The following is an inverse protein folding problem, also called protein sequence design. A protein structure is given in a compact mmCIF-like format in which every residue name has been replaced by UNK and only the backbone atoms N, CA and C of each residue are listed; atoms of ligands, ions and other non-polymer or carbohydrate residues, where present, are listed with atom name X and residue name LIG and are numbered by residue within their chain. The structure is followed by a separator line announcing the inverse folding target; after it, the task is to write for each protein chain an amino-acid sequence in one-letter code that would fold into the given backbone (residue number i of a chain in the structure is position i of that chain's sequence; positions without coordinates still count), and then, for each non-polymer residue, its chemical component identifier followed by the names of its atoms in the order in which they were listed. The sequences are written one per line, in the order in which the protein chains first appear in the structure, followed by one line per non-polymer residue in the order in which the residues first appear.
data_IF_122391298003
#
_entry.id   IF_122391298003
#
_cell.length_a   1.000
_cell.length_b   1.000
_cell.length_c   1.000
_cell.angle_alpha   90.00
_cell.angle_beta   90.00
_cell.angle_gamma   90.00
#
_symmetry.space_group_name_H-M   'P 1'
#
loop_
_entity.id
_entity.type
_entity.pdbx_description
1 polymer ?
#
# COMPACT_ATOMS: atom_id res chain seq x y z
N UNK A 1 -33.31 78.83 15.15
CA UNK A 1 -34.29 77.98 14.61
C UNK A 1 -33.21 76.73 14.94
N UNK A 2 -33.19 75.70 16.43
CA UNK A 2 -33.63 74.78 16.54
C UNK A 2 -33.18 73.63 15.19
N UNK A 3 -33.09 72.72 15.68
CA UNK A 3 -32.61 71.77 17.39
C UNK A 3 -31.50 71.34 17.22
N UNK A 4 -30.87 70.57 18.35
CA UNK A 4 -30.25 69.82 18.91
C UNK A 4 -30.32 68.36 19.06
N UNK A 5 -29.31 67.79 19.06
CA UNK A 5 -29.52 66.24 19.88
C UNK A 5 -29.98 65.46 19.38
N UNK A 6 -29.29 64.35 19.11
CA UNK A 6 -28.64 62.82 20.17
C UNK A 6 -27.05 62.88 20.35
N UNK A 7 -26.62 62.53 20.73
CA UNK A 7 -25.35 61.88 21.29
C UNK A 7 -25.54 60.24 21.78
N UNK A 8 -25.07 59.64 21.88
CA UNK A 8 -24.66 58.72 23.53
C UNK A 8 -24.66 57.52 22.79
N UNK A 9 -23.56 56.52 23.01
CA UNK A 9 -23.79 54.81 23.83
C UNK A 9 -24.25 53.56 23.20
N UNK A 10 -23.74 53.07 22.29
CA UNK A 10 -23.48 51.43 22.95
C UNK A 10 -22.37 50.73 21.89
N UNK A 11 -21.39 50.90 22.24
CA UNK A 11 -20.57 49.84 22.00
C UNK A 11 -20.84 48.37 23.05
N UNK A 12 -20.42 47.37 22.12
CA UNK A 12 -20.37 45.91 22.76
C UNK A 12 -20.35 44.86 21.36
N UNK A 13 -20.29 43.99 21.53
CA UNK A 13 -20.85 42.75 20.62
C UNK A 13 -20.15 42.85 19.31
N UNK A 14 -20.06 41.73 18.48
CA UNK A 14 -19.47 40.73 18.71
C UNK A 14 -18.52 40.26 17.48
N UNK A 15 -16.67 40.03 16.94
CA UNK A 15 -16.63 39.46 16.28
C UNK A 15 -17.29 38.65 15.08
N UNK A 16 -16.77 39.15 13.64
CA UNK A 16 -16.82 37.81 12.96
C UNK A 16 -15.62 38.21 12.04
N UNK A 17 -14.46 37.78 12.48
CA UNK A 17 -13.35 37.00 11.48
C UNK A 17 -14.02 35.59 11.31
N UNK A 18 -13.95 35.75 9.81
CA UNK A 18 -14.22 34.77 9.08
C UNK A 18 -12.31 34.63 8.24
N UNK A 19 -11.47 33.81 8.85
CA UNK A 19 -10.71 33.55 8.34
C UNK A 19 -11.01 31.90 8.03
N UNK A 20 -10.89 31.65 6.73
CA UNK A 20 -10.97 30.25 6.43
C UNK A 20 -10.93 30.42 5.15
N UNK A 21 -10.15 29.66 3.98
CA UNK A 21 -8.40 28.84 4.49
C UNK A 21 -7.74 29.38 3.34
N UNK A 22 -6.75 29.41 3.31
CA UNK A 22 -5.37 29.37 2.55
C UNK A 22 -5.94 28.17 1.36
N UNK A 23 -5.96 28.56 0.07
CA UNK A 23 -6.24 28.12 -0.66
C UNK A 23 -4.64 27.44 -1.02
N UNK A 24 -4.03 26.04 -0.54
CA UNK A 24 -3.04 25.37 -0.96
C UNK A 24 -2.39 25.69 -2.08
N UNK A 25 -1.18 26.29 -2.14
CA UNK A 25 -0.76 26.95 -3.19
C UNK A 25 0.09 25.87 -4.60
N UNK A 26 -0.44 24.42 -4.27
CA UNK A 26 -0.17 23.52 -5.25
C UNK A 26 -1.63 22.73 -5.44
N UNK A 27 -2.10 22.28 -6.45
CA UNK A 27 -3.43 21.49 -6.62
C UNK A 27 -2.40 19.87 -6.17
N UNK A 28 -2.80 19.36 -4.86
CA UNK A 28 -1.74 18.00 -4.81
C UNK A 28 -1.63 17.42 -6.30
N UNK A 29 -1.21 16.53 -6.72
CA UNK A 29 -1.19 15.55 -7.97
C UNK A 29 -2.88 14.71 -7.36
N UNK A 30 -3.25 15.12 -8.53
CA UNK A 30 -4.66 13.97 -7.82
C UNK A 30 -4.71 12.48 -7.59
N UNK A 31 -4.28 12.00 -6.60
CA UNK A 31 -3.95 10.54 -6.48
C UNK A 31 -4.83 9.64 -7.26
N UNK A 32 -3.94 8.59 -8.14
CA UNK A 32 -4.75 6.91 -8.64
C UNK A 32 -5.90 6.91 -7.56
N UNK A 33 -7.05 6.63 -8.29
CA UNK A 33 -8.74 6.38 -7.80
C UNK A 33 -8.50 4.82 -6.63
N UNK A 34 -7.39 3.90 -6.85
CA UNK A 34 -7.00 3.24 -5.82
C UNK A 34 -6.02 3.37 -4.69
N UNK A 35 -6.06 4.57 -4.85
CA UNK A 35 -5.45 5.13 -3.40
C UNK A 35 -6.02 5.84 -2.61
N UNK A 36 -6.43 5.29 -1.10
CA UNK A 36 -7.27 5.86 -1.00
C UNK A 36 -6.82 6.69 0.69
N UNK A 37 -6.60 7.82 0.23
CA UNK A 37 -6.51 8.61 1.55
C UNK A 37 -8.07 8.97 2.27
N UNK A 38 -8.19 8.11 3.23
CA UNK A 38 -9.14 8.26 4.67
C UNK A 38 -9.34 9.70 5.10
N UNK A 39 -9.91 10.16 5.84
CA UNK A 39 -10.57 11.07 6.47
C UNK A 39 -9.85 11.44 7.99
N UNK A 40 -9.99 10.23 8.66
CA UNK A 40 -8.72 10.23 9.98
C UNK A 40 -7.92 9.33 9.22
N UNK A 41 -7.06 8.70 9.99
CA UNK A 41 -5.68 7.84 10.07
C UNK A 41 -6.44 6.62 10.81
N UNK A 42 -7.42 7.07 11.96
CA UNK A 42 -7.75 6.10 12.98
C UNK A 42 -8.27 4.96 12.10
N UNK A 43 -7.83 3.38 12.40
CA UNK A 43 -8.11 2.25 11.98
C UNK A 43 -8.08 2.08 10.41
N UNK A 44 -7.08 2.49 9.84
CA UNK A 44 -6.46 2.80 8.28
C UNK A 44 -5.95 2.02 8.31
N UNK A 45 -5.88 0.85 7.50
CA UNK A 45 -5.07 -0.78 6.76
C UNK A 45 -4.37 -0.95 5.77
N UNK A 46 -3.93 0.42 5.29
CA UNK A 46 -3.24 0.97 3.95
C UNK A 46 -4.54 0.34 2.55
N UNK A 47 -3.84 1.15 2.06
CA UNK A 47 -4.66 1.09 0.22
C UNK A 47 -3.29 0.69 -0.52
N UNK A 48 -3.39 0.43 -2.22
CA UNK A 48 -2.50 0.58 -2.88
C UNK A 48 -2.59 0.03 -4.42
N UNK A 49 -1.59 -0.53 -5.05
CA UNK A 49 -1.30 -1.25 -6.65
C UNK A 49 -0.51 -2.61 -6.42
N UNK A 50 -0.19 -3.45 -6.52
CA UNK A 50 0.89 -4.02 -6.81
C UNK A 50 0.56 -4.83 -7.92
N UNK A 51 1.10 -5.09 -9.12
CA UNK A 51 0.82 -5.91 -10.33
C UNK A 51 2.39 -6.53 -10.34
N UNK A 52 2.17 -7.97 -10.69
CA UNK A 52 3.71 -8.56 -11.11
C UNK A 52 3.29 -9.30 -12.81
N UNK A 53 4.08 -8.95 -13.41
CA UNK A 53 4.46 -9.76 -14.57
C UNK A 53 5.64 -10.79 -15.00
N UNK A 54 5.53 -11.49 -16.70
CA UNK A 54 6.79 -12.26 -16.47
C UNK A 54 6.42 -13.65 -16.74
N UNK A 55 6.42 -14.16 -15.68
CA UNK A 55 6.54 -15.84 -15.62
C UNK A 55 5.21 -15.88 -15.07
N UNK A 56 4.59 -14.72 -14.36
CA UNK A 56 3.08 -14.86 -13.88
C UNK A 56 2.43 -13.61 -14.23
N UNK A 57 1.07 -13.31 -13.95
CA UNK A 57 0.25 -11.99 -14.03
C UNK A 57 -1.05 -11.66 -13.12
N UNK A 58 -0.36 -11.06 -12.27
CA UNK A 58 -1.50 -10.76 -10.75
C UNK A 58 -1.57 -9.37 -10.85
N UNK A 59 -2.46 -9.01 -10.20
CA UNK A 59 -2.64 -7.65 -9.96
C UNK A 59 -3.66 -7.33 -9.07
N UNK A 60 -3.23 -6.59 -7.82
CA UNK A 60 -4.25 -5.92 -6.48
C UNK A 60 -4.26 -4.66 -6.66
N UNK A 61 -5.39 -3.98 -6.64
CA UNK A 61 -5.41 -2.51 -6.42
C UNK A 61 -6.45 -2.08 -5.34
N UNK A 62 -6.70 -1.23 -4.88
CA UNK A 62 -7.23 -0.28 -3.53
C UNK A 62 -7.10 -1.04 -2.13
N UNK A 63 -7.75 -0.83 -1.20
CA UNK A 63 -7.85 -0.98 0.25
C UNK A 63 -8.28 -2.48 0.01
N UNK A 64 -8.21 -3.88 0.55
CA UNK A 64 -8.28 -4.84 0.91
C UNK A 64 -9.52 -4.56 1.22
N UNK A 65 -10.50 -5.33 0.45
CA UNK A 65 -11.99 -5.27 0.87
C UNK A 65 -12.27 -6.85 0.17
N UNK A 66 -13.63 -7.58 0.46
CA UNK A 66 -14.64 -8.87 0.42
C UNK A 66 -15.35 -8.23 -0.54
N UNK A 67 -15.43 -8.86 -1.79
CA UNK A 67 -16.87 -9.08 -2.34
C UNK A 67 -17.74 -10.04 -2.14
N UNK A 68 -18.73 -8.64 -1.71
CA UNK A 68 -19.76 -9.55 -1.28
C UNK A 68 -20.67 -10.70 -1.75
N UNK A 69 -20.55 -10.85 -2.86
CA UNK A 69 -20.78 -11.76 -3.84
C UNK A 69 -20.17 -13.13 -3.97
N UNK A 70 -18.94 -13.30 -4.64
CA UNK A 70 -17.90 -14.09 -4.29
C UNK A 70 -17.12 -14.48 -3.07
N UNK A 71 -17.34 -13.85 -1.58
CA UNK A 71 -16.29 -13.88 -0.69
C UNK A 71 -15.14 -13.88 -1.25
N UNK A 72 -14.81 -13.03 -2.03
CA UNK A 72 -13.61 -12.91 -2.28
C UNK A 72 -12.92 -11.76 -2.02
N UNK A 73 -11.49 -11.88 -1.20
CA UNK A 73 -10.73 -10.37 -1.23
C UNK A 73 -9.84 -10.42 -1.87
N UNK A 74 -9.98 -8.67 -2.18
CA UNK A 74 -8.77 -8.03 -3.21
C UNK A 74 -8.50 -6.99 -2.73
N UNK A 75 -7.42 -6.33 -3.42
CA UNK A 75 -6.11 -5.06 -3.06
C UNK A 75 -5.58 -5.26 -1.80
N UNK A 76 -5.03 -4.40 -1.34
CA UNK A 76 -3.68 -4.26 -0.70
C UNK A 76 -4.19 -3.62 0.89
N UNK A 77 -3.69 -4.22 1.71
CA UNK A 77 -3.55 -3.23 3.34
C UNK A 77 -1.76 -3.88 3.79
N UNK A 78 -1.66 -2.98 4.71
CA UNK A 78 -0.08 -2.78 5.40
C UNK A 78 0.19 -1.95 6.41
N UNK A 79 1.52 -1.77 6.86
CA UNK A 79 2.33 -0.54 7.54
C UNK A 79 3.12 -0.60 7.43
N UNK A 80 3.80 0.69 8.20
CA UNK A 80 5.43 0.69 8.18
C UNK A 80 5.21 0.54 9.85
N UNK A 81 6.38 -0.33 10.12
CA UNK A 81 6.34 -0.48 11.41
C UNK A 81 8.24 -0.09 11.43
N UNK A 82 8.73 0.75 12.36
CA UNK A 82 10.32 1.25 12.55
C UNK A 82 11.12 1.26 11.00
N UNK A 83 10.49 1.84 10.08
CA UNK A 83 11.01 1.92 9.08
C UNK A 83 11.27 0.66 7.90
N UNK A 84 10.60 -0.79 8.44
CA UNK A 84 10.15 -2.19 7.84
C UNK A 84 9.04 -1.44 7.42
N UNK A 85 8.64 -2.31 5.62
CA UNK A 85 7.73 -2.27 5.29
C UNK A 85 6.81 -3.82 5.19
N UNK A 86 5.84 -3.80 5.30
CA UNK A 86 5.18 -5.01 5.02
C UNK A 86 3.54 -4.52 4.39
N UNK A 87 3.60 -4.80 3.20
CA UNK A 87 2.64 -4.72 2.03
C UNK A 87 1.82 -6.72 1.69
N UNK A 88 0.95 -6.82 2.78
CA UNK A 88 -0.10 -7.70 1.96
C UNK A 88 -1.10 -7.32 0.69
N UNK A 89 -1.15 -8.46 0.13
CA UNK A 89 -2.28 -8.39 -1.34
C UNK A 89 -2.80 -9.45 -1.58
N UNK A 90 -4.12 -9.32 -1.99
CA UNK A 90 -5.15 -10.00 -2.26
C UNK A 90 -5.63 -9.99 -3.81
N UNK A 91 -4.82 -11.02 -4.52
CA UNK A 91 -5.07 -11.18 -6.12
C UNK A 91 -6.64 -11.91 -6.37
N UNK A 92 -7.56 -11.00 -6.94
CA UNK A 92 -9.04 -11.64 -6.92
C UNK A 92 -9.07 -12.24 -7.90
N UNK A 93 -8.50 -13.39 -8.23
CA UNK A 93 -8.14 -14.31 -9.20
C UNK A 93 -9.63 -15.68 -9.60
N UNK A 94 -10.36 -15.76 -10.63
CA UNK A 94 -11.39 -16.61 -10.56
C UNK A 94 -9.76 -17.63 -10.66
N UNK A 95 -10.71 -19.18 -10.61
CA UNK A 95 -9.70 -20.52 -10.49
C UNK A 95 -10.90 -21.36 -10.66
N UNK A 96 -10.84 -22.23 -11.74
CA UNK A 96 -11.77 -23.32 -11.65
C UNK A 96 -12.38 -23.74 -11.27
N UNK A 97 -12.77 -23.51 -9.54
CA UNK A 97 -14.00 -24.26 -9.32
C UNK A 97 -15.52 -24.29 -9.64
N UNK A 98 -15.75 -25.38 -9.71
CA UNK A 98 -16.96 -25.76 -10.23
C UNK A 98 -18.12 -25.62 -8.72
N UNK A 99 -18.72 -24.37 -9.26
CA UNK A 99 -19.88 -24.32 -8.32
C UNK A 99 -20.49 -24.91 -6.99
N UNK A 100 -20.01 -24.40 -5.91
CA UNK A 100 -21.35 -23.57 -4.85
C UNK A 100 -20.85 -23.33 -3.74
N UNK A 101 -19.26 -23.17 -3.24
CA UNK A 101 -19.14 -22.95 -2.20
C UNK A 101 -17.66 -22.22 -1.38
N UNK A 102 -17.59 -20.76 -1.12
CA UNK A 102 -16.41 -20.49 -0.33
C UNK A 102 -14.84 -20.98 -0.91
N UNK A 103 -13.74 -19.87 -1.41
CA UNK A 103 -12.27 -20.45 -1.84
C UNK A 103 -12.19 -20.53 -0.08
N UNK A 104 -11.57 -21.72 0.82
CA UNK A 104 -10.63 -21.61 1.62
C UNK A 104 -9.28 -20.46 1.62
N UNK A 105 -9.25 -20.41 2.57
CA UNK A 105 -7.95 -19.29 2.83
C UNK A 105 -6.66 -20.04 2.06
N UNK A 106 -6.52 -21.33 2.00
CA UNK A 106 -5.46 -22.47 1.42
C UNK A 106 -5.18 -21.84 0.08
N UNK A 107 -6.72 -21.57 -0.44
CA UNK A 107 -6.58 -21.41 -2.10
C UNK A 107 -6.74 -20.12 -2.55
N UNK A 108 -6.39 -19.08 -1.87
CA UNK A 108 -6.37 -17.89 -1.76
C UNK A 108 -5.17 -17.44 -2.50
N UNK A 109 -5.17 -16.58 -3.67
CA UNK A 109 -3.61 -15.86 -3.99
C UNK A 109 -3.77 -15.03 -3.53
N UNK A 110 -2.75 -14.98 -2.75
CA UNK A 110 -1.77 -13.36 -2.20
C UNK A 110 -0.91 -13.71 -2.23
N UNK A 111 -0.01 -11.94 -2.02
CA UNK A 111 1.33 -11.96 -1.77
C UNK A 111 1.79 -11.33 -0.66
N UNK A 112 3.08 -11.58 -0.22
CA UNK A 112 3.12 -10.44 0.94
C UNK A 112 4.60 -9.48 0.30
N UNK A 113 4.69 -8.41 -0.12
CA UNK A 113 6.29 -7.40 0.10
C UNK A 113 6.29 -7.17 0.93
N UNK A 114 7.72 -7.62 1.45
CA UNK A 114 8.78 -7.28 3.00
C UNK A 114 9.64 -5.78 2.29
N UNK A 115 9.91 -4.98 3.32
CA UNK A 115 10.75 -4.47 3.21
C UNK A 115 11.48 -4.08 4.59
N UNK A 116 12.74 -4.55 5.21
CA UNK A 116 13.26 -4.16 6.17
C UNK A 116 14.36 -2.92 6.17
N UNK A 117 14.24 -2.27 7.31
CA UNK A 117 15.06 -0.87 7.09
C UNK A 117 15.31 0.02 6.29
N UNK A 118 14.06 0.25 5.47
CA UNK A 118 14.05 0.63 3.64
C UNK A 118 12.38 1.23 3.24
N UNK A 119 12.46 2.44 3.60
CA UNK A 119 11.42 3.31 3.24
C UNK A 119 12.26 4.48 2.16
N UNK A 120 13.16 4.30 2.68
CA UNK A 120 13.55 5.49 1.40
C UNK A 120 13.56 5.10 0.04
N UNK A 121 14.24 6.24 -0.87
CA UNK A 121 14.69 6.13 -2.28
C UNK A 121 15.84 5.43 -2.26
N UNK A 122 15.98 4.50 -3.27
CA UNK A 122 16.78 3.22 -3.41
C UNK A 122 17.11 2.15 -3.57
N UNK A 123 18.06 1.41 -3.92
CA UNK A 123 17.39 -0.03 -4.39
C UNK A 123 17.84 -0.87 -3.40
N UNK A 124 17.41 -2.36 -3.47
CA UNK A 124 17.41 -3.20 -1.85
C UNK A 124 17.97 -4.32 -2.74
N UNK A 125 18.18 -5.41 -2.28
CA UNK A 125 18.83 -6.37 -2.65
C UNK A 125 17.45 -6.84 -1.98
N UNK A 126 17.23 -8.62 -2.80
CA UNK A 126 15.74 -9.10 -2.79
C UNK A 126 15.72 -10.64 -2.59
N UNK A 127 15.33 -10.96 -1.94
CA UNK A 127 15.36 -12.53 -1.57
C UNK A 127 15.94 -13.25 -0.75
N UNK A 128 16.09 -14.58 -0.68
CA UNK A 128 16.37 -15.16 0.24
C UNK A 128 18.35 -15.79 0.04
N UNK A 129 18.29 -15.86 -1.17
CA UNK A 129 19.90 -16.02 -1.51
C UNK A 129 20.54 -14.67 -1.67
N UNK A 130 20.17 -13.42 -1.67
CA UNK A 130 20.59 -12.54 -1.31
C UNK A 130 20.91 -12.02 0.23
N UNK A 131 22.51 -11.09 0.37
CA UNK A 131 22.82 -10.57 1.04
C UNK A 131 22.23 -9.02 1.51
N UNK A 132 21.56 -8.68 2.35
CA UNK A 132 21.80 -7.31 2.92
C UNK A 132 22.62 -6.69 2.75
N UNK A 133 22.13 -5.16 2.89
CA UNK A 133 23.03 -3.78 2.97
C UNK A 133 23.94 -4.05 3.72
N UNK A 134 24.91 -3.10 3.50
CA UNK A 134 25.80 -2.88 4.85
C UNK A 134 24.82 -2.33 5.94
N UNK A 135 23.96 -2.05 5.81
CA UNK A 135 22.40 -1.47 6.83
C UNK A 135 21.84 -2.02 7.21
N UNK A 136 21.76 -3.20 6.45
CA UNK A 136 20.89 -4.08 7.20
C UNK A 136 19.31 -4.22 6.36
N UNK A 137 19.57 -3.72 5.17
CA UNK A 137 18.00 -3.28 4.50
C UNK A 137 18.27 -4.41 3.61
N UNK A 138 17.10 -4.91 3.47
CA UNK A 138 16.64 -6.10 2.27
C UNK A 138 14.77 -6.23 1.91
N UNK A 139 14.81 -6.66 0.94
CA UNK A 139 13.29 -7.11 0.76
C UNK A 139 13.34 -8.37 0.27
N UNK A 140 11.84 -9.03 0.48
CA UNK A 140 11.30 -10.48 -0.09
C UNK A 140 9.83 -10.19 -0.93
N UNK A 141 9.59 -11.43 -1.15
CA UNK A 141 8.47 -11.52 -1.95
C UNK A 141 8.12 -12.58 -1.90
N UNK A 142 6.44 -13.04 -1.33
CA UNK A 142 6.06 -14.22 -0.92
C UNK A 142 5.00 -14.06 -1.70
N UNK A 143 5.00 -15.17 -2.60
CA UNK A 143 3.16 -15.35 -3.09
C UNK A 143 2.99 -17.04 -2.50
N UNK A 144 1.44 -16.97 -1.96
CA UNK A 144 0.75 -18.30 -2.26
C UNK A 144 -0.16 -18.14 -3.19
N UNK A 145 -0.04 -18.97 -4.32
CA UNK A 145 -0.50 -19.00 -5.64
C UNK A 145 -1.02 -20.82 -5.55
N UNK A 146 -2.39 -20.80 -5.63
CA UNK A 146 -3.27 -21.92 -5.48
C UNK A 146 -2.70 -23.36 -6.23
N UNK A 147 -2.74 -24.15 -4.93
CA UNK A 147 -1.63 -25.32 -5.48
C UNK A 147 -0.86 -25.62 -3.85
N UNK A 148 0.10 -26.52 -3.41
CA UNK A 148 0.56 -26.67 -2.88
C UNK A 148 2.18 -25.89 -2.82
N UNK A 149 2.40 -25.37 -3.42
CA UNK A 149 3.47 -24.55 -3.03
C UNK A 149 2.95 -22.94 -2.94
N UNK A 150 4.41 -22.62 -2.00
CA UNK A 150 4.89 -21.47 -1.96
C UNK A 150 5.62 -20.84 -2.51
N UNK A 151 5.63 -19.57 -3.34
CA UNK A 151 7.08 -18.89 -4.40
C UNK A 151 7.41 -17.69 -3.24
N UNK A 152 8.93 -18.15 -3.58
CA UNK A 152 9.70 -16.84 -2.71
C UNK A 152 10.93 -15.93 -3.54
N UNK A 153 10.92 -15.23 -3.19
CA UNK A 153 12.18 -14.37 -4.08
C UNK A 153 13.29 -15.29 -3.72
N UNK A 154 14.18 -15.59 -4.44
CA UNK A 154 15.52 -16.14 -4.22
C UNK A 154 16.38 -15.35 -4.66
N UNK A 155 16.28 -14.48 -5.95
CA UNK A 155 17.24 -13.33 -6.06
C UNK A 155 16.82 -12.33 -6.74
N UNK A 156 17.53 -11.08 -6.58
CA UNK A 156 16.48 -10.24 -7.27
C UNK A 156 16.66 -8.26 -6.78
N UNK A 157 16.13 -7.04 -6.94
CA UNK A 157 16.06 -6.52 -6.68
C UNK A 157 14.56 -5.95 -6.40
N UNK A 158 14.45 -4.43 -5.27
CA UNK A 158 13.49 -4.21 -5.07
C UNK A 158 14.19 -2.53 -5.43
N UNK A 159 13.50 -1.40 -5.89
CA UNK A 159 14.08 -0.49 -6.16
C UNK A 159 12.59 0.70 -5.93
N UNK A 160 12.49 1.45 -4.74
CA UNK A 160 11.77 2.15 -4.37
C UNK A 160 12.13 3.84 -4.75
N UNK A 161 11.29 4.23 -5.88
CA UNK A 161 11.66 5.30 -6.36
C UNK A 161 11.27 6.34 -5.79
N UNK A 162 10.27 6.57 -5.15
CA UNK A 162 9.63 7.77 -4.52
C UNK A 162 8.96 7.08 -3.05
N UNK A 163 9.21 7.94 -1.85
CA UNK A 163 8.57 7.77 -0.62
C UNK A 163 8.30 9.29 -0.61
N UNK A 164 7.18 9.31 -0.11
CA UNK A 164 6.58 10.79 -0.11
C UNK A 164 5.72 10.97 1.39
N UNK A 165 6.16 11.83 2.40
CA UNK A 165 5.15 11.78 3.66
C UNK A 165 3.30 12.94 2.58
N UNK A 166 2.37 11.88 3.42
CA UNK A 166 1.26 12.24 2.38
C UNK A 166 0.21 13.29 3.56
N UNK A 167 0.08 12.99 5.08
CA UNK A 167 -0.61 13.14 5.56
C UNK A 167 0.06 12.81 7.45
N UNK A 168 -0.11 13.55 8.26
CA UNK A 168 0.25 13.17 9.64
C UNK A 168 -1.33 13.67 10.75
N UNK A 169 -1.51 12.62 11.53
CA UNK A 169 -2.32 12.40 12.25
C UNK A 169 -1.96 12.81 13.69
N UNK A 170 -1.56 13.50 14.90
CA UNK A 170 -0.91 12.80 16.01
C UNK A 170 0.14 12.08 15.23
N UNK A 171 0.70 10.76 15.96
CA UNK A 171 1.79 10.27 15.98
C UNK A 171 1.86 9.47 14.52
N UNK A 172 0.77 9.34 13.88
CA UNK A 172 0.50 8.22 12.75
C UNK A 172 1.04 9.36 11.65
N UNK A 173 1.64 8.35 10.65
CA UNK A 173 1.78 9.54 9.64
C UNK A 173 2.17 8.16 8.26
N UNK A 174 1.28 9.17 7.17
CA UNK A 174 0.80 8.15 5.93
C UNK A 174 1.69 8.93 4.80
N UNK A 175 2.32 7.57 4.55
CA UNK A 175 3.75 7.50 3.32
C UNK A 175 2.82 7.03 1.81
N UNK A 176 3.00 7.52 0.92
CA UNK A 176 3.07 7.05 -0.59
C UNK A 176 4.34 6.49 -1.11
N UNK A 177 4.52 5.12 -1.61
CA UNK A 177 5.81 4.43 -1.28
C UNK A 177 5.55 3.98 -2.86
N UNK A 178 6.61 4.41 -3.76
CA UNK A 178 6.40 3.83 -5.68
C UNK A 178 7.75 3.52 -5.56
N UNK A 179 7.51 2.37 -6.92
CA UNK A 179 8.86 1.46 -7.54
C UNK A 179 8.39 0.00 -7.76
N UNK A 180 9.30 -0.02 -8.45
CA UNK A 180 9.32 -1.56 -8.93
C UNK A 180 10.81 -2.90 -8.35
N UNK A 181 9.98 -3.97 -8.79
CA UNK A 181 10.72 -5.33 -8.73
C UNK A 181 11.25 -6.01 -9.46
N UNK A 182 11.99 -6.93 -9.72
CA UNK A 182 12.96 -7.83 -10.18
C UNK A 182 13.38 -9.12 -9.53
N UNK A 183 13.20 -10.32 -9.75
CA UNK A 183 13.39 -10.86 -9.01
C UNK A 183 13.37 -12.86 -9.41
N UNK A 184 13.67 -13.92 -9.50
CA UNK A 184 13.72 -14.87 -9.75
C UNK A 184 13.02 -15.99 -8.49
N UNK A 185 11.38 -15.68 -8.81
CA UNK A 185 10.84 -16.92 -7.57
C UNK A 185 11.15 -18.00 -7.81
N UNK A 186 11.30 -18.85 -6.60
CA UNK A 186 11.90 -20.42 -6.40
C UNK A 186 10.44 -20.78 -5.79
N UNK A 187 10.05 -21.90 -6.11
CA UNK A 187 8.65 -22.56 -5.45
C UNK A 187 9.13 -23.81 -4.43
N UNK A 188 8.40 -23.51 -3.40
CA UNK A 188 8.63 -24.96 -2.04
C UNK A 188 7.16 -25.17 -1.94
N UNK A 189 7.33 -26.16 -1.53
CA UNK A 189 6.17 -27.19 -1.18
C UNK A 189 5.88 -28.47 -1.17
N UNK A 190 4.69 -29.46 -1.23
CA UNK A 190 4.58 -30.57 -1.19
C UNK A 190 4.54 -30.87 -2.53
N UNK A 191 5.25 -32.23 -3.19
CA UNK A 191 5.24 -32.41 -4.36
C UNK A 191 6.94 -32.46 -4.74
N UNK A 192 7.69 -31.96 -6.21
CA UNK A 192 9.01 -32.16 -6.05
C UNK A 192 9.00 -30.96 -6.16
N UNK A 193 10.48 -29.99 -5.43
CA UNK A 193 11.04 -28.29 -5.71
C UNK A 193 10.94 -28.36 -7.06
N UNK A 194 10.35 -26.64 -7.28
CA UNK A 194 9.96 -26.31 -8.91
C UNK A 194 11.89 -26.45 -9.22
N UNK A 195 12.28 -26.97 -9.92
CA UNK A 195 13.45 -27.10 -10.53
C UNK A 195 14.10 -26.01 -11.31
N UNK A 196 12.80 -25.10 -11.63
CA UNK A 196 13.39 -23.74 -12.71
C UNK A 196 12.34 -22.74 -11.63
N UNK A 197 13.60 -21.72 -11.81
CA UNK A 197 13.17 -19.85 -11.22
C UNK A 197 12.21 -19.59 -12.12
N UNK A 198 10.76 -18.58 -11.54
CA UNK A 198 10.24 -17.99 -12.31
C UNK A 198 10.47 -16.23 -11.92
N UNK A 199 11.41 -16.51 -13.25
CA UNK A 199 11.32 -14.75 -13.64
C UNK A 199 10.38 -13.79 -13.92
N UNK A 200 10.08 -12.85 -12.64
CA UNK A 200 8.85 -11.86 -12.56
C UNK A 200 9.44 -10.41 -12.16
N UNK A 201 8.66 -9.45 -12.70
CA UNK A 201 8.99 -8.15 -12.88
C UNK A 201 7.76 -7.23 -11.94
N UNK A 202 7.73 -6.72 -11.19
CA UNK A 202 6.72 -6.03 -11.23
C UNK A 202 6.59 -4.34 -10.43
N UNK A 203 5.60 -3.92 -10.19
CA UNK A 203 5.35 -2.30 -9.60
C UNK A 203 4.85 -2.29 -8.62
N UNK A 204 4.68 -1.74 -7.47
CA UNK A 204 4.16 -1.41 -6.18
C UNK A 204 3.92 0.76 -6.44
N UNK A 205 2.62 0.88 -5.92
CA UNK A 205 2.25 2.13 -5.96
C UNK A 205 1.15 2.02 -4.10
N UNK A 206 2.10 2.33 -3.25
CA UNK A 206 1.20 1.81 -1.73
C UNK A 206 0.84 2.96 -1.41
N UNK A 207 0.26 3.26 -0.08
CA UNK A 207 -0.12 4.03 0.67
C UNK A 207 -0.67 3.68 2.69
N UNK A 208 0.66 3.60 2.79
CA UNK A 208 0.74 2.65 4.31
C UNK A 208 1.12 3.62 5.20
N UNK A 209 0.44 3.63 6.29
CA UNK A 209 0.94 4.09 8.09
C UNK A 209 2.39 3.61 8.71
N UNK A 210 2.46 4.68 9.22
CA UNK A 210 3.77 4.26 10.14
C UNK A 210 3.35 5.00 11.56
#
# INVERSE_FOLDING_TARGET
MKGYASYVIALVLTVSLWTCGKKDPDPQPQLPGYLRIPATLTGYVGSGRIAISGGLNLLAEGPEAQDASTKTYTGVSGKIVIGDITANFTVGQPRAYKETSFVPDAYKSSGQLLTIHAIEPGTYPMGFETKPTPTGAQADLILNLPGPQLYQARNGTLTIAESTLIKTEGVDKLYRIQGTFQTALFGTGVGLPSTKDYAVTGTFDLLLLE
#
